data_IF_634959990706
#
_entry.id   IF_634959990706
#
_cell.length_a   1.000
_cell.length_b   1.000
_cell.length_c   1.000
_cell.angle_alpha   90.00
_cell.angle_beta   90.00
_cell.angle_gamma   90.00
#
_symmetry.space_group_name_H-M   'P 1'
#
loop_
_entity.id
_entity.type
_entity.pdbx_description
1 polymer ?
#
# COMPACT_ATOMS: atom_id res chain seq x y z
N UNK A 1 27.68 7.26 -53.05
CA UNK A 1 27.10 5.97 -52.21
C UNK A 1 27.51 6.06 -50.44
N UNK A 2 27.72 7.39 -49.73
CA UNK A 2 27.99 7.49 -48.91
C UNK A 2 26.92 7.88 -47.51
N UNK A 3 25.65 8.48 -48.23
CA UNK A 3 25.08 9.71 -47.62
C UNK A 3 23.73 9.06 -46.90
N UNK A 4 23.41 7.86 -47.24
CA UNK A 4 21.92 7.09 -47.32
C UNK A 4 22.06 6.27 -45.93
N UNK A 5 23.16 5.58 -45.34
CA UNK A 5 23.91 4.73 -44.53
C UNK A 5 23.73 6.06 -42.72
N UNK A 6 23.98 7.06 -43.07
CA UNK A 6 24.29 7.82 -41.67
C UNK A 6 22.55 8.35 -41.33
N UNK A 7 21.73 8.59 -42.42
CA UNK A 7 20.32 9.31 -41.62
C UNK A 7 19.87 7.87 -40.98
N UNK A 8 20.11 6.34 -41.34
CA UNK A 8 19.27 5.31 -41.02
C UNK A 8 19.81 5.24 -39.41
N UNK A 9 21.25 5.45 -39.15
CA UNK A 9 21.60 4.93 -37.86
C UNK A 9 21.02 6.04 -37.05
N UNK A 10 21.02 7.06 -37.49
CA UNK A 10 20.10 8.62 -36.39
C UNK A 10 18.86 8.42 -35.89
N UNK A 11 18.35 7.70 -37.09
CA UNK A 11 16.67 7.03 -36.70
C UNK A 11 16.71 5.85 -35.82
N UNK A 12 17.84 5.19 -35.68
CA UNK A 12 17.76 4.29 -34.65
C UNK A 12 18.00 4.76 -33.69
N UNK A 13 18.93 5.65 -33.02
CA UNK A 13 19.61 6.05 -31.97
C UNK A 13 18.67 7.00 -31.47
N UNK A 14 17.66 7.73 -32.00
CA UNK A 14 16.87 8.43 -31.38
C UNK A 14 15.68 7.30 -30.63
N UNK A 15 15.60 6.01 -30.45
CA UNK A 15 14.70 4.84 -30.56
C UNK A 15 15.59 4.60 -29.07
N UNK A 16 16.18 4.47 -29.39
CA UNK A 16 17.19 3.70 -28.12
C UNK A 16 17.92 4.46 -27.03
N UNK A 17 17.79 5.94 -26.94
CA UNK A 17 18.02 6.72 -25.88
C UNK A 17 16.78 7.09 -24.99
N UNK A 18 15.56 6.62 -25.42
CA UNK A 18 14.45 6.57 -24.41
C UNK A 18 14.26 5.41 -23.06
N UNK A 19 15.22 4.22 -23.09
CA UNK A 19 15.66 3.53 -22.58
C UNK A 19 16.64 3.32 -21.38
N UNK A 20 16.90 4.43 -21.10
CA UNK A 20 18.38 4.19 -20.08
C UNK A 20 18.73 5.07 -19.19
N UNK A 21 17.63 5.98 -18.28
CA UNK A 21 17.45 6.66 -17.20
C UNK A 21 16.31 6.84 -17.20
N UNK A 22 16.35 6.37 -15.63
CA UNK A 22 14.42 5.85 -15.02
C UNK A 22 13.51 6.56 -15.14
N UNK A 23 12.28 6.11 -14.73
CA UNK A 23 10.87 6.56 -15.27
C UNK A 23 10.25 5.54 -16.41
N UNK A 24 10.52 4.69 -16.42
CA UNK A 24 9.71 4.35 -17.42
C UNK A 24 8.25 3.73 -17.06
N UNK A 25 7.15 4.69 -17.36
CA UNK A 25 5.82 3.96 -16.98
C UNK A 25 5.36 3.27 -18.68
N UNK A 26 5.68 2.19 -18.65
CA UNK A 26 4.97 1.35 -19.97
C UNK A 26 3.77 1.14 -19.47
N UNK A 27 3.06 1.81 -19.81
CA UNK A 27 1.72 1.19 -20.54
C UNK A 27 0.44 1.74 -19.35
N UNK A 28 -0.51 1.86 -19.18
CA UNK A 28 -1.90 2.10 -18.34
C UNK A 28 -1.87 3.16 -17.56
N UNK A 29 -2.88 4.03 -17.31
CA UNK A 29 -3.07 5.32 -17.87
C UNK A 29 -2.55 5.64 -16.26
N UNK A 30 -3.57 7.10 -16.05
CA UNK A 30 -3.02 7.63 -14.35
C UNK A 30 -4.11 6.88 -13.21
N UNK A 31 -4.74 6.14 -13.62
CA UNK A 31 -5.80 4.89 -12.58
C UNK A 31 -4.85 3.97 -12.36
N UNK A 32 -4.12 3.22 -13.47
CA UNK A 32 -3.78 2.25 -12.89
C UNK A 32 -2.34 2.63 -12.43
N UNK A 33 -1.51 3.86 -12.07
CA UNK A 33 -1.00 4.26 -11.57
C UNK A 33 -1.24 4.51 -9.96
N UNK A 34 -2.16 4.73 -10.13
CA UNK A 34 -3.20 5.35 -8.73
C UNK A 34 -3.64 3.42 -7.77
N UNK A 35 -4.03 2.96 -8.90
CA UNK A 35 -4.05 1.77 -8.42
C UNK A 35 -2.49 1.13 -7.54
N UNK A 36 -1.88 1.04 -8.68
CA UNK A 36 -0.38 1.18 -7.75
C UNK A 36 0.09 1.57 -6.52
N UNK A 37 -0.24 2.65 -6.74
CA UNK A 37 0.25 3.48 -5.33
C UNK A 37 -0.55 2.93 -3.97
N UNK A 38 -1.62 2.62 -4.20
CA UNK A 38 -2.97 1.75 -3.37
C UNK A 38 -2.73 0.76 -2.92
N UNK A 39 -2.17 0.18 -4.07
CA UNK A 39 -1.49 -1.41 -3.22
C UNK A 39 0.11 -1.43 -2.85
N UNK A 40 0.69 -0.64 -3.39
CA UNK A 40 1.60 -0.58 -2.41
C UNK A 40 2.34 0.24 -1.30
N UNK A 41 1.34 0.98 -0.66
CA UNK A 41 0.92 1.77 0.62
C UNK A 41 0.24 0.93 1.27
N UNK A 42 -0.89 0.14 0.85
CA UNK A 42 -1.40 -0.79 1.81
C UNK A 42 -0.68 -1.77 2.97
N UNK A 43 0.15 -2.58 1.92
CA UNK A 43 0.96 -3.86 2.64
C UNK A 43 2.36 -3.11 3.76
N UNK A 44 2.32 -1.54 3.96
CA UNK A 44 3.83 -1.45 4.12
C UNK A 44 3.16 -0.92 5.67
N UNK A 45 2.50 -0.68 5.56
CA UNK A 45 1.75 0.10 7.33
C UNK A 45 1.72 -1.07 8.14
N UNK A 46 1.41 -2.29 7.85
CA UNK A 46 1.38 -3.34 8.86
C UNK A 46 1.86 -4.67 7.78
N UNK A 47 3.47 -4.45 7.88
CA UNK A 47 4.34 -5.16 7.45
C UNK A 47 4.06 -6.41 8.49
N UNK A 48 3.81 -7.70 7.75
CA UNK A 48 3.73 -9.10 8.59
C UNK A 48 3.84 -9.33 9.96
N UNK A 49 3.71 -8.27 10.87
CA UNK A 49 3.77 -9.03 11.86
C UNK A 49 1.98 -8.43 12.86
N UNK A 50 1.96 -7.22 12.73
CA UNK A 50 0.83 -6.70 13.29
C UNK A 50 -0.50 -6.86 13.10
N UNK A 51 -0.29 -7.22 12.00
CA UNK A 51 -1.92 -7.51 11.76
C UNK A 51 -2.61 -8.94 12.71
N UNK A 52 -1.74 -10.23 12.68
CA UNK A 52 -2.21 -11.29 12.87
C UNK A 52 -2.85 -10.61 14.97
N UNK A 53 -2.06 -10.22 15.45
CA UNK A 53 -2.55 -9.96 16.67
C UNK A 53 -3.74 -9.04 16.72
N UNK A 54 -3.54 -8.55 15.81
CA UNK A 54 -5.18 -7.65 15.90
C UNK A 54 -6.21 -8.70 15.36
N UNK A 55 -5.98 -9.72 14.67
CA UNK A 55 -7.06 -10.66 14.48
C UNK A 55 -7.34 -11.59 15.34
N UNK A 56 -5.89 -12.12 16.12
CA UNK A 56 -6.23 -12.63 17.00
C UNK A 56 -7.20 -12.52 18.40
N UNK A 57 -6.55 -10.77 18.70
CA UNK A 57 -7.85 -10.34 19.74
C UNK A 57 -9.17 -9.98 18.78
N UNK A 58 -9.19 -9.91 17.74
CA UNK A 58 -10.61 -10.01 17.19
C UNK A 58 -11.75 -11.27 17.84
N UNK A 59 -10.38 -12.38 17.41
CA UNK A 59 -10.89 -13.59 17.67
C UNK A 59 -10.98 -14.15 19.02
N UNK A 60 -10.65 -13.77 20.66
CA UNK A 60 -10.46 -13.39 21.72
C UNK A 60 -11.94 -13.41 22.23
N UNK A 61 -12.41 -11.81 21.65
CA UNK A 61 -13.58 -11.76 21.78
C UNK A 61 -14.76 -12.25 21.29
N UNK A 62 -14.29 -12.62 20.06
CA UNK A 62 -15.67 -13.42 19.42
C UNK A 62 -14.99 -14.48 17.94
N UNK A 63 -15.95 -15.36 17.81
CA UNK A 63 -15.87 -16.46 16.78
C UNK A 63 -16.23 -16.02 15.67
N UNK A 64 -15.29 -15.75 14.68
CA UNK A 64 -15.69 -14.81 13.37
C UNK A 64 -15.26 -15.53 12.20
N UNK A 65 -16.29 -15.48 10.81
CA UNK A 65 -15.89 -15.33 9.62
C UNK A 65 -14.71 -14.86 9.23
N UNK A 66 -13.70 -15.05 8.13
CA UNK A 66 -12.72 -14.57 7.30
C UNK A 66 -13.17 -12.88 7.28
N UNK A 67 -14.45 -13.30 6.21
CA UNK A 67 -14.96 -12.09 5.66
C UNK A 67 -15.48 -11.23 6.88
N UNK A 68 -15.99 -11.34 7.77
CA UNK A 68 -16.32 -10.83 9.03
C UNK A 68 -15.45 -10.11 9.94
N UNK A 69 -14.21 -10.56 9.93
CA UNK A 69 -12.54 -10.31 10.05
C UNK A 69 -12.28 -9.12 9.29
N UNK A 70 -12.23 -9.64 7.93
CA UNK A 70 -12.49 -8.25 6.91
C UNK A 70 -13.02 -6.83 7.31
N UNK A 71 -14.07 -7.14 7.36
CA UNK A 71 -15.44 -5.79 7.63
C UNK A 71 -14.65 -5.52 9.04
N UNK A 72 -14.44 -6.11 10.03
CA UNK A 72 -14.51 -5.10 11.04
C UNK A 72 -13.16 -4.68 11.59
N UNK A 73 -11.92 -5.06 10.54
CA UNK A 73 -10.68 -4.07 10.30
C UNK A 73 -11.02 -2.98 9.64
N UNK A 74 -11.94 -3.15 8.27
CA UNK A 74 -12.01 -1.84 7.15
C UNK A 74 -13.10 -0.98 8.23
N UNK A 75 -13.54 -1.49 9.20
CA UNK A 75 -14.66 -0.63 10.00
C UNK A 75 -13.78 0.47 11.44
N UNK A 76 -13.03 -0.64 12.21
CA UNK A 76 -12.00 -0.08 12.88
C UNK A 76 -10.77 0.64 12.54
N UNK A 77 -10.55 0.78 11.36
CA UNK A 77 -9.71 1.92 10.75
C UNK A 77 -10.67 2.80 9.66
N UNK A 78 -11.66 3.10 10.17
CA UNK A 78 -12.43 4.05 9.55
C UNK A 78 -12.28 4.40 7.98
N UNK A 79 -12.21 2.89 7.30
CA UNK A 79 -12.12 3.04 6.05
C UNK A 79 -10.36 3.24 5.84
N UNK A 80 -9.77 3.97 6.69
CA UNK A 80 -8.38 4.40 6.11
C UNK A 80 -7.45 3.42 5.54
N UNK A 81 -7.97 1.71 6.27
CA UNK A 81 -7.52 0.36 5.79
C UNK A 81 -8.56 -0.40 5.71
N UNK A 82 -8.55 -0.91 4.25
CA UNK A 82 -9.33 -2.32 4.49
C UNK A 82 -8.39 -3.08 3.83
N UNK A 83 -8.25 -3.95 4.92
CA UNK A 83 -6.73 -5.24 3.98
C UNK A 83 -8.07 -5.89 3.57
N UNK A 84 -7.10 -6.25 2.23
CA UNK A 84 -8.22 -7.10 0.87
C UNK A 84 -7.94 -8.45 1.67
N UNK A 85 -8.54 -9.33 0.92
CA UNK A 85 -8.66 -10.77 1.03
C UNK A 85 -7.37 -11.62 0.86
N UNK A 86 -6.13 -10.93 -0.03
CA UNK A 86 -5.05 -11.29 -0.13
C UNK A 86 -3.76 -11.14 1.11
N UNK A 87 -4.79 -10.37 1.40
CA UNK A 87 -3.63 -10.25 3.17
C UNK A 87 -4.23 -10.62 4.09
N UNK A 88 -5.48 -10.73 4.69
CA UNK A 88 -6.31 -11.30 5.60
C UNK A 88 -6.64 -12.93 5.46
N UNK A 89 -6.41 -13.36 4.29
CA UNK A 89 -6.54 -15.02 4.37
C UNK A 89 -5.27 -15.93 4.33
N UNK A 90 -4.11 -15.25 4.17
CA UNK A 90 -3.05 -15.95 4.21
C UNK A 90 -2.27 -15.65 5.71
N UNK A 91 -2.77 -14.60 6.68
CA UNK A 91 -2.57 -14.86 7.64
C UNK A 91 -3.59 -15.52 8.55
N UNK A 92 -4.68 -15.54 8.18
CA UNK A 92 -5.44 -16.68 8.93
C UNK A 92 -5.27 -17.89 8.86
N UNK A 93 -4.95 -18.15 7.63
CA UNK A 93 -4.21 -19.96 7.40
C UNK A 93 -2.44 -19.95 8.11
N UNK A 94 -1.85 -19.25 8.11
CA UNK A 94 -0.38 -19.45 8.97
C UNK A 94 -1.45 -19.01 10.87
N UNK A 95 -1.78 -18.25 11.07
CA UNK A 95 -2.35 -18.58 12.92
C UNK A 95 -3.37 -20.50 12.61
N UNK A 96 -4.05 -20.76 11.93
CA UNK A 96 -4.25 -22.20 11.76
C UNK A 96 -3.11 -23.44 11.76
N UNK A 97 -2.61 -23.13 10.53
CA UNK A 97 -1.29 -24.35 10.87
C UNK A 97 -0.59 -23.87 11.92
N UNK A 98 -0.49 -23.09 12.52
CA UNK A 98 0.62 -22.84 13.82
C UNK A 98 -0.34 -23.07 14.88
N UNK A 99 -1.52 -23.84 15.21
CA UNK A 99 -2.34 -24.09 15.80
C UNK A 99 -3.36 -22.62 16.70
N UNK A 100 -2.78 -21.72 16.73
CA UNK A 100 -3.18 -20.59 17.49
C UNK A 100 -4.70 -20.02 16.83
N UNK A 101 -5.19 -21.08 15.78
CA UNK A 101 -6.98 -20.56 15.58
C UNK A 101 -7.66 -21.94 14.88
N UNK A 102 -8.31 -22.53 15.44
CA UNK A 102 -8.89 -23.67 15.13
C UNK A 102 -10.21 -23.11 14.05
N UNK A 103 -10.45 -24.17 13.37
CA UNK A 103 -11.55 -23.99 12.20
C UNK A 103 -12.42 -25.03 12.21
N UNK A 104 -13.58 -24.58 12.06
CA UNK A 104 -15.34 -24.99 12.31
C UNK A 104 -15.74 -24.34 10.71
N UNK A 105 -16.39 -25.16 10.26
CA UNK A 105 -18.05 -25.26 9.23
C UNK A 105 -19.11 -24.60 9.94
N UNK A 106 -19.40 -23.31 9.04
CA UNK A 106 -20.84 -22.58 9.18
C UNK A 106 -21.43 -22.89 7.57
N UNK A 107 -22.08 -23.47 7.75
CA UNK A 107 -22.11 -24.27 5.98
C UNK A 107 -21.18 -24.35 5.26
N UNK A 108 -20.90 -23.30 4.46
CA UNK A 108 -20.28 -23.62 3.51
C UNK A 108 -18.84 -22.63 4.06
N UNK A 109 -18.97 -21.88 4.73
CA UNK A 109 -18.35 -20.61 5.51
C UNK A 109 -17.33 -21.15 6.69
N UNK A 110 -16.33 -21.16 6.43
CA UNK A 110 -15.04 -21.37 7.63
C UNK A 110 -15.17 -20.03 8.66
N UNK A 111 -15.66 -20.55 10.14
CA UNK A 111 -15.67 -20.31 11.15
C UNK A 111 -14.48 -20.04 12.18
N UNK A 112 -13.16 -19.41 12.22
CA UNK A 112 -12.04 -19.13 13.21
C UNK A 112 -12.43 -19.17 14.07
N UNK A 113 -11.54 -19.63 15.29
CA UNK A 113 -12.01 -19.13 16.99
C UNK A 113 -10.35 -19.54 17.70
N UNK A 114 -10.22 -18.65 18.25
CA UNK A 114 -8.66 -18.68 18.83
C UNK A 114 -8.56 -19.80 19.67
N UNK A 115 -7.50 -20.47 19.71
CA UNK A 115 -7.20 -21.64 20.56
C UNK A 115 -6.82 -20.81 21.83
N UNK A 116 -6.42 -22.15 22.99
CA UNK A 116 -5.51 -21.76 24.13
C UNK A 116 -4.15 -21.34 24.07
N UNK A 117 -3.36 -21.93 22.83
CA UNK A 117 -2.13 -21.57 22.25
C UNK A 117 -1.96 -20.43 21.87
N UNK A 118 -3.37 -20.04 20.86
CA UNK A 118 -3.29 -18.20 20.17
C UNK A 118 -3.58 -17.61 21.78
N UNK A 119 -4.24 -17.97 22.19
CA UNK A 119 -4.25 -17.04 23.31
C UNK A 119 -2.81 -16.64 24.35
N UNK A 120 -2.43 -17.96 24.80
CA UNK A 120 -1.42 -17.92 25.39
C UNK A 120 -0.03 -16.90 24.09
N UNK A 121 0.03 -17.17 23.36
CA UNK A 121 1.03 -16.83 22.27
C UNK A 121 0.38 -15.12 22.13
N UNK A 122 -0.92 -14.59 22.53
CA UNK A 122 -1.25 -13.15 21.82
C UNK A 122 -0.97 -12.96 23.58
N UNK A 123 -0.81 -13.56 24.60
CA UNK A 123 -0.35 -12.75 25.63
C UNK A 123 0.81 -12.58 26.38
N UNK A 124 1.75 -13.94 25.91
CA UNK A 124 3.59 -13.45 25.74
C UNK A 124 3.71 -12.47 25.04
N UNK A 125 3.29 -12.54 23.50
CA UNK A 125 3.75 -10.94 22.63
C UNK A 125 2.91 -9.73 23.12
N UNK A 126 1.58 -9.62 23.94
CA UNK A 126 1.45 -8.40 24.46
C UNK A 126 2.59 -8.07 25.57
N UNK A 127 2.97 -8.89 26.55
CA UNK A 127 4.03 -8.36 26.94
C UNK A 127 4.97 -7.71 26.73
N UNK A 128 5.46 -8.00 25.56
CA UNK A 128 6.88 -7.33 24.62
C UNK A 128 6.58 -5.43 24.41
N UNK A 129 7.36 -5.04 24.86
CA UNK A 129 7.19 -3.60 25.41
C UNK A 129 7.01 -2.84 23.78
N UNK A 130 7.93 -3.50 22.58
CA UNK A 130 7.18 -3.10 21.58
C UNK A 130 6.27 -3.45 20.91
N UNK A 131 5.64 -4.91 21.00
CA UNK A 131 3.99 -4.52 20.65
C UNK A 131 3.16 -3.67 21.21
N UNK A 132 3.23 -3.74 22.66
CA UNK A 132 2.28 -2.66 23.59
C UNK A 132 2.98 -1.08 23.29
N UNK A 133 3.42 -0.58 22.32
CA UNK A 133 3.80 0.16 21.60
C UNK A 133 3.45 0.62 20.50
N UNK A 134 3.00 -0.64 19.85
CA UNK A 134 2.75 -0.73 17.98
C UNK A 134 1.23 -0.53 18.15
N UNK A 135 0.60 -0.82 19.40
CA UNK A 135 -0.76 -1.14 19.66
C UNK A 135 -1.54 0.17 20.32
N UNK A 136 -0.66 1.01 21.25
CA UNK A 136 -0.78 2.30 21.45
C UNK A 136 -0.39 3.31 20.09
N UNK A 137 0.17 3.08 19.54
CA UNK A 137 0.66 3.65 18.51
C UNK A 137 -0.42 3.87 17.43
N UNK A 138 -1.04 2.41 17.53
CA UNK A 138 -2.02 2.33 16.57
C UNK A 138 -3.94 2.98 17.47
N UNK A 139 -3.95 2.81 18.41
CA UNK A 139 -5.12 3.42 19.20
C UNK A 139 -5.20 4.49 19.11
N UNK A 140 -3.80 5.60 19.18
CA UNK A 140 -3.83 6.67 19.09
C UNK A 140 -3.64 7.16 18.08
N UNK A 141 -3.61 6.70 16.84
CA UNK A 141 -3.54 7.16 15.52
C UNK A 141 -4.78 7.90 15.80
N UNK A 142 -4.60 9.25 14.75
CA UNK A 142 -5.85 10.05 14.28
C UNK A 142 -6.32 9.60 12.81
N UNK A 143 -7.19 8.31 12.70
CA UNK A 143 -7.53 7.97 11.15
C UNK A 143 -8.35 8.92 10.75
N UNK A 144 -9.02 10.29 11.36
CA UNK A 144 -9.61 10.98 10.33
C UNK A 144 -8.54 12.34 9.73
N UNK A 145 -7.30 12.64 10.87
CA UNK A 145 -6.19 12.98 10.09
C UNK A 145 -5.71 12.63 8.91
N UNK A 146 -5.23 11.40 9.19
CA UNK A 146 -4.47 10.32 8.37
C UNK A 146 -5.69 10.27 6.86
N UNK A 147 -6.58 9.86 7.14
CA UNK A 147 -7.96 9.61 6.06
C UNK A 147 -8.20 11.29 5.25
N UNK A 148 -8.09 12.49 5.94
CA UNK A 148 -7.98 13.73 5.52
C UNK A 148 -6.55 13.75 4.40
N UNK A 149 -5.46 13.60 4.83
CA UNK A 149 -4.31 13.58 4.27
C UNK A 149 -4.04 12.59 3.22
N UNK A 150 -4.38 11.71 3.31
CA UNK A 150 -4.31 10.45 2.44
C UNK A 150 -5.62 11.28 1.21
N UNK A 151 -6.79 11.96 1.37
CA UNK A 151 -7.42 13.12 0.57
C UNK A 151 -6.74 13.66 -0.12
N UNK A 152 -6.39 14.78 0.41
CA UNK A 152 -5.11 15.71 0.19
C UNK A 152 -3.85 14.89 -0.51
N UNK A 153 -3.12 13.59 -0.09
CA UNK A 153 -2.13 13.23 -1.27
C UNK A 153 -2.75 12.93 -2.29
N UNK A 154 -3.95 12.18 -2.48
CA UNK A 154 -4.41 11.33 -3.67
C UNK A 154 -5.30 12.76 -4.88
N UNK A 155 -5.70 14.12 -4.26
CA UNK A 155 -6.07 14.85 -5.32
C UNK A 155 -4.60 15.82 -5.63
N UNK A 156 -3.41 15.55 -4.69
CA UNK A 156 -2.69 15.97 -5.44
C UNK A 156 -1.90 15.66 -6.40
N UNK A 157 -1.40 14.29 -6.07
CA UNK A 157 -0.81 13.31 -7.16
C UNK A 157 -1.98 13.02 -8.16
N UNK A 158 -3.32 13.69 -8.43
CA UNK A 158 -4.03 13.85 -9.61
C UNK A 158 -3.98 15.17 -10.22
N UNK A 159 -3.63 15.82 -9.65
CA UNK A 159 -3.19 17.38 -10.59
C UNK A 159 -1.74 16.83 -10.98
N UNK A 160 -0.88 16.29 -10.53
CA UNK A 160 0.55 16.15 -10.50
C UNK A 160 0.75 15.60 -12.07
N UNK A 161 -0.41 14.45 -12.24
CA UNK A 161 -0.61 13.48 -12.87
C UNK A 161 -0.99 14.09 -14.44
N UNK A 162 -2.04 14.69 -14.05
CA UNK A 162 -2.68 15.51 -15.13
C UNK A 162 -1.59 17.15 -15.95
N UNK A 163 -1.14 17.29 -14.96
CA UNK A 163 -0.22 18.76 -15.21
C UNK A 163 0.90 17.21 -16.04
N UNK A 164 1.43 16.64 -15.85
CA UNK A 164 2.74 16.36 -16.42
C UNK A 164 2.17 15.71 -17.77
N UNK A 165 0.46 14.94 -17.92
CA UNK A 165 0.06 14.50 -18.93
C UNK A 165 0.10 16.21 -20.14
N UNK A 166 -0.69 17.48 -19.61
CA UNK A 166 -0.87 18.31 -20.14
C UNK A 166 0.78 18.70 -21.02
N UNK A 167 1.83 18.63 -19.89
CA UNK A 167 3.37 18.93 -20.27
C UNK A 167 3.83 18.55 -21.43
N UNK A 168 3.33 17.02 -21.79
CA UNK A 168 3.99 16.42 -22.68
C UNK A 168 3.61 16.81 -24.58
N UNK A 169 2.57 17.78 -24.35
CA UNK A 169 1.86 18.21 -25.80
C UNK A 169 2.52 19.87 -26.11
N UNK A 170 3.44 20.23 -25.16
CA UNK A 170 3.44 21.60 -25.12
C UNK A 170 5.00 21.99 -24.46
N UNK A 171 5.84 22.09 -25.64
CA UNK A 171 7.58 22.11 -24.73
C UNK A 171 7.32 23.26 -23.65
N UNK A 172 7.29 24.49 -23.90
CA UNK A 172 7.16 25.32 -22.60
C UNK A 172 6.26 24.91 -21.36
N UNK A 173 5.05 24.11 -21.46
CA UNK A 173 4.57 23.67 -20.22
C UNK A 173 5.39 22.41 -19.83
N UNK A 174 6.15 21.59 -20.32
CA UNK A 174 7.17 20.58 -20.49
C UNK A 174 8.20 21.27 -19.57
N UNK A 175 8.97 22.49 -19.70
CA UNK A 175 9.99 23.01 -18.96
C UNK A 175 9.49 23.33 -17.48
N UNK A 176 8.59 24.05 -17.63
CA UNK A 176 7.64 24.76 -16.39
C UNK A 176 7.01 23.64 -15.27
N UNK A 177 6.94 22.37 -15.74
CA UNK A 177 6.50 21.17 -15.53
C UNK A 177 7.85 20.96 -14.95
N UNK A 178 9.20 20.21 -15.56
CA UNK A 178 10.25 20.12 -15.24
C UNK A 178 10.59 20.71 -13.91
N UNK A 179 10.77 22.26 -13.64
CA UNK A 179 11.09 23.23 -12.79
C UNK A 179 10.07 22.89 -11.66
N UNK A 180 9.05 22.77 -11.92
CA UNK A 180 7.99 22.31 -10.52
C UNK A 180 9.00 21.06 -9.83
N UNK A 181 8.96 20.14 -10.60
CA UNK A 181 9.50 18.65 -10.25
C UNK A 181 10.78 18.84 -9.29
N UNK A 182 11.33 19.48 -10.04
CA UNK A 182 12.56 19.48 -9.65
C UNK A 182 13.17 20.15 -8.18
N UNK A 183 12.13 21.66 -8.33
CA UNK A 183 11.94 22.57 -6.88
C UNK A 183 11.22 21.61 -5.99
N UNK A 184 9.93 21.25 -6.25
CA UNK A 184 8.96 19.92 -4.83
C UNK A 184 9.90 18.90 -4.22
N UNK A 185 11.44 18.34 -5.41
CA UNK A 185 12.09 17.80 -4.71
C UNK A 185 12.95 17.93 -3.87
N UNK A 186 13.72 18.80 -4.22
CA UNK A 186 14.49 19.69 -3.35
C UNK A 186 13.64 20.27 -1.92
N UNK A 187 12.64 20.78 -2.01
CA UNK A 187 11.77 21.13 -0.90
C UNK A 187 11.24 20.02 0.07
N UNK A 188 11.08 18.35 -0.26
CA UNK A 188 11.09 17.28 0.11
C UNK A 188 11.83 16.85 0.75
N UNK A 189 13.00 16.97 0.12
CA UNK A 189 13.79 16.63 0.81
C UNK A 189 14.85 17.01 1.95
N UNK A 190 14.35 18.81 2.29
CA UNK A 190 14.50 19.40 3.59
C UNK A 190 13.47 19.00 4.22
N UNK A 191 13.01 17.75 4.70
CA UNK A 191 12.10 17.10 5.85
C UNK A 191 12.54 16.22 6.27
N UNK A 192 13.26 15.90 5.47
CA UNK A 192 13.72 14.18 6.33
C UNK A 192 15.13 14.03 6.51
N UNK A 193 16.40 15.42 6.49
CA UNK A 193 17.69 15.36 6.19
C UNK A 193 17.97 16.38 7.23
#
# INVERSE_FOLDING_TARGET
>A
MFRKQFEKKAHHMRSRMMNRDGFGFGGHGPEDMERAFRARGKDRFFKKGNLQFVILKMLQDESKHGYQIIKDLEERFKGFYSPSPGSVYPILQMLEDREFVSTSQDGKKKVYTITEEGEQFLADNMQNDDMLQRMEQFKNMDFEAMKAMRGELQELFKKFMLAGKEAMNDDEKKQQFKKFVEQTSADLDKLYK
#
